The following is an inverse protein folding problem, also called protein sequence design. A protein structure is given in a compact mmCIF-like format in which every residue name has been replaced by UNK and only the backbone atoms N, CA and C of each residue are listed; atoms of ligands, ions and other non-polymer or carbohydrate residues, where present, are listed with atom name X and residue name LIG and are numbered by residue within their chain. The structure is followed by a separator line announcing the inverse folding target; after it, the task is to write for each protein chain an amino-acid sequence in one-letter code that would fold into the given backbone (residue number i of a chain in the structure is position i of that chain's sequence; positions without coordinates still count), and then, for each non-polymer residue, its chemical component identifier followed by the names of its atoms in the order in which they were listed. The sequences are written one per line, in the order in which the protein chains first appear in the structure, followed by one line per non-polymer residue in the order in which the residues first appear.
data_IF_116622845381
#
_entry.id   IF_116622845381
#
_cell.length_a   1.000
_cell.length_b   1.000
_cell.length_c   1.000
_cell.angle_alpha   90.00
_cell.angle_beta   90.00
_cell.angle_gamma   90.00
#
_symmetry.space_group_name_H-M   'P 1'
#
loop_
_entity.id
_entity.type
_entity.pdbx_description
1 polymer ?
#
# COMPACT_ATOMS: atom_id res chain seq x y z
N UNK A 1 17.54 3.41 -23.02
CA UNK A 1 16.51 3.94 -22.74
C UNK A 1 16.40 3.49 -21.01
N UNK A 2 16.29 4.82 -20.59
CA UNK A 2 15.92 4.74 -19.08
C UNK A 2 14.68 4.62 -18.91
N UNK A 3 14.00 3.73 -18.30
CA UNK A 3 12.69 4.07 -17.56
C UNK A 3 12.89 5.06 -16.51
N UNK A 4 12.48 6.56 -16.54
CA UNK A 4 12.44 7.02 -15.33
C UNK A 4 11.48 7.15 -14.59
N UNK A 5 10.67 6.36 -14.16
CA UNK A 5 9.20 5.88 -13.10
C UNK A 5 9.54 6.78 -12.46
N UNK A 6 8.55 8.05 -12.61
CA UNK A 6 8.46 9.38 -11.19
C UNK A 6 7.62 8.41 -10.23
N UNK A 7 8.42 8.61 -9.23
CA UNK A 7 8.02 7.76 -8.15
C UNK A 7 6.49 8.37 -7.35
N UNK A 8 5.89 9.42 -7.82
CA UNK A 8 4.84 10.46 -7.50
C UNK A 8 3.54 9.51 -7.64
N UNK A 9 3.52 8.50 -8.38
CA UNK A 9 2.34 7.76 -8.54
C UNK A 9 1.64 6.85 -7.35
N UNK A 10 2.70 6.49 -6.40
CA UNK A 10 2.43 5.47 -5.19
C UNK A 10 1.29 6.08 -3.98
N UNK A 11 0.56 5.70 -4.06
CA UNK A 11 -0.95 5.99 -2.99
C UNK A 11 0.16 5.34 -1.75
N UNK A 12 0.65 6.21 -0.50
CA UNK A 12 0.89 5.90 0.37
C UNK A 12 -0.09 6.96 1.36
N UNK A 13 -0.39 6.20 2.79
CA UNK A 13 -1.26 7.27 3.85
C UNK A 13 0.03 6.46 5.12
N UNK A 14 -0.52 7.42 6.04
CA UNK A 14 0.17 7.24 7.49
C UNK A 14 -1.40 7.05 8.61
N UNK A 15 -1.55 6.21 9.08
CA UNK A 15 -2.18 6.07 10.36
C UNK A 15 -1.71 5.97 11.67
N UNK A 16 -2.02 6.72 12.32
CA UNK A 16 -1.70 7.18 14.06
C UNK A 16 -1.82 5.77 15.34
N UNK A 17 -1.52 5.13 15.67
CA UNK A 17 -2.14 3.91 16.30
C UNK A 17 -2.84 4.36 17.81
N UNK A 18 -3.67 4.05 18.11
CA UNK A 18 -4.58 4.10 19.15
C UNK A 18 -3.61 4.01 20.63
N UNK A 19 -3.50 5.07 21.72
CA UNK A 19 -2.92 4.90 22.62
C UNK A 19 -3.43 3.52 23.64
N UNK A 20 -2.85 2.88 23.77
CA UNK A 20 -3.41 2.09 24.88
C UNK A 20 -3.67 0.47 24.32
N UNK A 21 -2.28 -0.34 24.39
CA UNK A 21 -2.22 -1.91 24.28
C UNK A 21 -2.52 -2.21 23.23
N UNK A 22 -1.95 -2.13 21.91
CA UNK A 22 -1.93 -2.90 21.09
C UNK A 22 -0.88 -3.83 20.83
N UNK A 23 0.13 -5.34 20.65
CA UNK A 23 0.98 -5.39 20.40
C UNK A 23 1.22 -5.40 19.01
N UNK A 24 0.66 -4.15 18.32
CA UNK A 24 1.06 -4.47 16.91
C UNK A 24 -0.10 -2.94 16.40
N UNK A 25 -0.40 -2.61 15.66
CA UNK A 25 -1.11 -1.81 14.57
C UNK A 25 -2.42 -2.36 14.27
N UNK A 26 -3.51 -1.76 13.86
CA UNK A 26 -4.68 -2.41 13.50
C UNK A 26 -4.93 -1.47 12.13
N UNK A 27 -5.08 -2.30 10.71
CA UNK A 27 -5.69 -1.62 9.89
C UNK A 27 -6.46 -2.65 9.16
N UNK A 28 -7.59 -1.92 8.87
CA UNK A 28 -8.61 -2.54 8.06
C UNK A 28 -9.45 -3.56 8.84
N UNK A 29 -9.11 -3.50 10.57
CA UNK A 29 -9.79 -4.20 11.32
C UNK A 29 -8.72 -5.48 12.14
N UNK A 30 -7.79 -5.69 11.24
CA UNK A 30 -6.64 -6.67 11.30
C UNK A 30 -5.47 -6.15 12.25
N UNK A 31 -5.15 -7.18 13.21
CA UNK A 31 -3.73 -6.27 13.93
C UNK A 31 -2.59 -6.80 13.08
N UNK A 32 -1.51 -6.21 12.82
CA UNK A 32 -0.29 -6.54 12.23
C UNK A 32 1.09 -6.45 13.08
N UNK A 33 1.80 -7.37 13.09
CA UNK A 33 2.65 -6.80 14.34
C UNK A 33 3.88 -5.80 13.88
N UNK A 34 4.72 -5.34 14.78
CA UNK A 34 5.57 -4.58 14.57
C UNK A 34 6.49 -5.00 13.41
N UNK A 35 6.95 -3.68 12.75
CA UNK A 35 7.86 -3.93 11.71
C UNK A 35 7.39 -3.76 10.17
N UNK A 36 8.23 -4.14 9.41
CA UNK A 36 8.41 -4.22 7.77
C UNK A 36 6.69 -5.17 7.01
N UNK A 37 6.11 -5.19 6.82
CA UNK A 37 5.05 -6.09 6.20
C UNK A 37 5.31 -5.88 4.95
N UNK A 38 5.64 -6.75 4.16
CA UNK A 38 6.03 -6.99 2.64
C UNK A 38 4.81 -6.70 2.03
N UNK A 39 3.46 -7.13 2.46
CA UNK A 39 2.44 -7.20 1.73
C UNK A 39 1.19 -7.29 2.46
N UNK A 40 0.41 -6.50 2.00
CA UNK A 40 -1.33 -6.50 3.02
C UNK A 40 -2.31 -7.35 1.71
N UNK A 41 -3.66 -8.02 2.08
CA UNK A 41 -4.46 -8.51 1.49
C UNK A 41 -4.83 -7.77 0.25
N UNK A 42 -4.92 -5.75 0.67
CA UNK A 42 -5.31 -4.94 -0.28
C UNK A 42 -3.79 -4.36 -0.91
N UNK A 43 -2.80 -5.34 -1.14
CA UNK A 43 -1.76 -5.07 -2.13
C UNK A 43 -1.23 -3.80 -1.83
N UNK A 44 -0.94 -3.59 -0.10
CA UNK A 44 -0.54 -2.19 0.25
C UNK A 44 1.18 -2.87 0.84
N UNK A 45 2.40 -2.27 0.80
CA UNK A 45 3.41 -2.49 1.64
C UNK A 45 3.37 -1.69 2.98
N UNK A 46 3.48 -2.28 3.89
CA UNK A 46 3.53 -0.95 4.94
C UNK A 46 4.60 -1.96 6.50
N UNK A 47 4.85 -0.40 7.07
CA UNK A 47 5.48 -0.19 8.22
C UNK A 47 4.86 0.11 9.25
N UNK A 48 4.77 -0.55 10.24
CA UNK A 48 4.16 -0.42 11.35
C UNK A 48 5.05 -0.35 12.99
N UNK A 49 5.15 1.26 13.03
CA UNK A 49 5.46 1.48 14.06
C UNK A 49 5.14 1.75 15.53
N UNK A 50 5.24 1.67 16.97
CA UNK A 50 4.61 2.16 17.84
C UNK A 50 3.61 3.55 17.72
N UNK A 51 4.43 4.08 17.15
CA UNK A 51 3.52 5.59 17.09
C UNK A 51 2.30 5.55 16.04
N UNK A 52 3.15 4.84 14.99
CA UNK A 52 2.18 4.93 13.56
C UNK A 52 2.08 3.84 12.64
N UNK A 53 1.74 3.48 11.82
CA UNK A 53 1.42 2.88 10.46
C UNK A 53 1.48 3.55 9.26
N UNK A 54 2.66 3.25 8.82
CA UNK A 54 2.76 4.05 7.22
C UNK A 54 2.68 2.54 6.29
N UNK A 55 1.54 3.07 4.96
CA UNK A 55 1.35 1.78 3.81
C UNK A 55 1.46 2.41 2.69
N UNK A 56 1.70 1.97 1.77
CA UNK A 56 1.88 2.07 0.53
C UNK A 56 1.39 1.35 -0.69
N UNK A 57 0.73 1.57 -1.63
CA UNK A 57 0.31 0.47 -2.80
C UNK A 57 1.88 0.22 -3.70
N UNK A 58 1.42 -1.22 -3.38
CA UNK A 58 2.28 -1.82 -4.42
C UNK A 58 2.15 -1.95 -5.91
N UNK A 59 0.61 -1.31 -6.20
CA UNK A 59 0.22 -1.24 -7.56
C UNK A 59 0.27 0.46 -8.05
N UNK A 60 -0.24 0.62 -8.93
CA UNK A 60 -0.27 1.92 -10.09
C UNK A 60 -1.50 1.71 -10.38
N UNK A 61 -2.35 2.72 -10.64
CA UNK A 61 -3.47 3.01 -11.60
C UNK A 61 -3.20 3.39 -12.75
N UNK A 62 -3.33 3.18 -13.73
CA UNK A 62 -2.28 3.67 -15.15
C UNK A 62 -3.61 4.88 -15.32
N UNK A 63 -3.40 5.88 -16.02
CA UNK A 63 -4.28 6.98 -15.82
C UNK A 63 -3.89 7.56 -17.50
N UNK A 64 -2.60 7.27 -18.36
CA UNK A 64 -2.52 7.61 -20.01
C UNK A 64 -2.72 6.22 -20.83
N UNK A 65 -3.75 5.84 -20.70
CA UNK A 65 -3.86 4.75 -21.94
C UNK A 65 -5.38 4.58 -22.21
N UNK A 66 -5.23 4.05 -23.81
CA UNK A 66 -6.58 4.15 -25.05
C UNK A 66 -7.47 3.48 -24.07
N UNK A 67 -8.77 4.49 -23.58
CA UNK A 67 -9.59 4.44 -23.21
C UNK A 67 -10.99 3.85 -23.84
N UNK A 68 -10.76 3.43 -25.16
CA UNK A 68 -11.72 3.16 -26.15
C UNK A 68 -11.24 1.86 -26.87
N UNK A 69 -9.95 1.36 -26.74
CA UNK A 69 -9.71 0.04 -27.05
C UNK A 69 -8.88 -1.09 -25.65
N UNK A 70 -8.62 -0.33 -24.86
CA UNK A 70 -7.86 -0.95 -23.48
C UNK A 70 -8.93 -0.70 -22.32
N UNK A 71 -8.68 -1.33 -21.28
CA UNK A 71 -9.36 -1.68 -20.20
C UNK A 71 -8.33 -2.06 -18.60
N UNK A 72 -8.30 -1.24 -17.90
CA UNK A 72 -7.86 -1.88 -16.87
C UNK A 72 -7.71 -2.74 -15.93
N UNK A 73 -6.98 -4.07 -15.66
CA UNK A 73 -7.15 -4.93 -15.05
C UNK A 73 -6.56 -4.96 -13.93
N UNK A 74 -6.90 -5.38 -12.55
CA UNK A 74 -6.31 -5.47 -11.48
C UNK A 74 -6.05 -6.69 -10.99
N UNK A 75 -4.31 -7.36 -11.01
CA UNK A 75 -4.21 -8.63 -10.85
C UNK A 75 -3.72 -8.71 -9.28
N UNK A 76 -4.82 -9.32 -8.04
CA UNK A 76 -4.24 -9.51 -7.04
C UNK A 76 -3.15 -10.42 -6.44
N UNK A 77 -2.25 -11.09 -7.67
CA UNK A 77 -1.58 -12.71 -7.23
C UNK A 77 -0.39 -12.20 -8.08
N UNK A 78 -0.47 -11.12 -8.92
CA UNK A 78 0.97 -10.82 -9.53
C UNK A 78 1.59 -9.79 -9.73
N UNK A 79 1.66 -8.84 -8.21
CA UNK A 79 2.23 -7.84 -7.94
C UNK A 79 3.41 -7.97 -6.84
#
# INVERSE_FOLDING_TARGET
MGITVTLGDAYCFSKINKPGETKGCVLDGKLYPYGEIARTENCLRCSCSKREINCCSLFLTPIGYDKENCRVIFNKKNL
#
